data_IF_952841561590
#
_entry.id   IF_952841561590
#
_cell.length_a   1.000
_cell.length_b   1.000
_cell.length_c   1.000
_cell.angle_alpha   90.00
_cell.angle_beta   90.00
_cell.angle_gamma   90.00
#
_symmetry.space_group_name_H-M   'P 1'
#
loop_
_entity.id
_entity.type
_entity.pdbx_description
1 polymer ?
#
# COMPACT_ATOMS: atom_id res chain seq x y z
N UNK A 1 12.93 5.69 -51.82
CA UNK A 1 12.42 5.26 -51.08
C UNK A 1 11.86 6.17 -50.18
N UNK A 2 10.19 6.03 -50.10
CA UNK A 2 9.80 7.37 -49.62
C UNK A 2 9.55 6.54 -47.66
N UNK A 3 10.25 7.01 -47.09
CA UNK A 3 9.88 6.82 -45.52
C UNK A 3 8.54 6.94 -44.69
N UNK A 4 7.39 6.41 -44.84
CA UNK A 4 6.13 6.85 -44.52
C UNK A 4 6.43 7.13 -42.74
N UNK A 5 5.71 8.50 -42.86
CA UNK A 5 5.98 9.14 -41.26
C UNK A 5 4.72 9.18 -40.66
N UNK A 6 4.94 8.10 -39.71
CA UNK A 6 3.30 7.60 -38.60
C UNK A 6 2.79 8.77 -38.56
N UNK A 7 1.71 9.68 -38.46
CA UNK A 7 1.39 10.60 -37.62
C UNK A 7 0.57 10.38 -36.61
N UNK A 8 0.14 10.91 -35.64
CA UNK A 8 -0.25 10.96 -34.09
C UNK A 8 -1.23 10.54 -34.50
N UNK A 9 -2.17 11.07 -35.50
CA UNK A 9 -3.79 10.82 -35.95
C UNK A 9 -3.81 9.25 -36.53
N UNK A 10 -2.71 8.58 -37.09
CA UNK A 10 -3.00 7.33 -37.39
C UNK A 10 -2.39 6.09 -36.76
N UNK A 11 -2.16 6.51 -35.75
CA UNK A 11 -1.81 6.13 -34.61
C UNK A 11 -3.07 5.74 -34.03
N UNK A 12 -3.64 7.01 -33.34
CA UNK A 12 -5.41 6.88 -32.87
C UNK A 12 -6.24 6.31 -33.82
N UNK A 13 -6.35 6.59 -35.02
CA UNK A 13 -6.95 5.60 -36.09
C UNK A 13 -7.00 4.29 -36.50
N UNK A 14 -5.65 3.77 -35.95
CA UNK A 14 -5.35 2.67 -35.81
C UNK A 14 -6.15 1.35 -34.21
N UNK A 15 -6.03 2.55 -33.20
CA UNK A 15 -6.23 2.21 -32.21
C UNK A 15 -7.54 1.74 -31.99
N UNK A 16 -8.50 2.91 -32.55
CA UNK A 16 -9.82 2.80 -32.56
C UNK A 16 -10.48 1.48 -33.46
N UNK A 17 -9.49 1.10 -34.72
CA UNK A 17 -9.62 0.00 -35.18
C UNK A 17 -9.50 -1.54 -34.58
N UNK A 18 -8.54 -1.17 -34.00
CA UNK A 18 -7.75 -2.35 -32.66
C UNK A 18 -9.40 -2.61 -31.72
N UNK A 19 -10.55 -1.30 -31.18
CA UNK A 19 -11.31 -1.85 -30.30
C UNK A 19 -12.14 -2.81 -31.31
N UNK A 20 -12.70 -2.75 -32.69
CA UNK A 20 -13.23 -3.33 -33.32
C UNK A 20 -13.25 -4.68 -33.73
N UNK A 21 -12.43 -5.63 -32.65
CA UNK A 21 -12.04 -6.83 -32.88
C UNK A 21 -13.22 -7.42 -32.51
N UNK A 22 -14.16 -8.39 -33.18
CA UNK A 22 -15.48 -9.37 -32.77
C UNK A 22 -14.59 -9.85 -31.47
N UNK A 23 -15.74 -10.09 -30.65
CA UNK A 23 -15.43 -11.25 -29.37
C UNK A 23 -15.38 -12.86 -29.45
N UNK A 24 -13.64 -12.66 -29.34
CA UNK A 24 -12.92 -13.61 -29.20
C UNK A 24 -11.66 -13.84 -29.70
N UNK A 25 -11.28 -12.72 -30.39
CA UNK A 25 -9.98 -12.62 -30.87
C UNK A 25 -9.03 -12.24 -30.16
N UNK A 26 -8.65 -11.94 -28.44
CA UNK A 26 -7.43 -12.02 -28.23
C UNK A 26 -8.10 -12.54 -27.07
N UNK A 27 -7.57 -13.91 -26.50
CA UNK A 27 -7.94 -14.66 -25.84
C UNK A 27 -7.94 -13.14 -23.99
N UNK A 28 -8.84 -13.33 -23.47
CA UNK A 28 -9.27 -12.88 -22.19
C UNK A 28 -8.08 -12.92 -21.45
N UNK A 29 -7.06 -12.25 -21.23
CA UNK A 29 -6.41 -12.38 -20.02
C UNK A 29 -7.20 -11.99 -18.89
N UNK A 30 -6.92 -12.79 -18.40
CA UNK A 30 -7.71 -12.25 -17.09
C UNK A 30 -7.36 -10.76 -16.15
N UNK A 31 -8.36 -9.92 -16.10
CA UNK A 31 -8.24 -8.76 -15.65
C UNK A 31 -7.16 -8.37 -14.82
N UNK A 32 -6.17 -7.57 -14.50
CA UNK A 32 -5.12 -7.31 -13.57
C UNK A 32 -5.49 -7.34 -12.09
N UNK A 33 -7.00 -6.85 -12.18
CA UNK A 33 -7.54 -6.80 -10.85
C UNK A 33 -8.15 -8.18 -10.36
N UNK A 34 -7.96 -9.49 -11.65
CA UNK A 34 -8.76 -10.73 -11.21
C UNK A 34 -7.47 -11.22 -10.94
N UNK A 35 -6.35 -11.35 -11.39
CA UNK A 35 -5.12 -11.30 -10.60
C UNK A 35 -4.26 -11.07 -9.85
N UNK A 36 -5.19 -9.92 -8.48
CA UNK A 36 -5.00 -9.28 -7.53
C UNK A 36 -3.91 -7.72 -7.65
N UNK A 37 -3.88 -7.81 -8.74
CA UNK A 37 -2.92 -6.23 -8.74
C UNK A 37 -3.63 -5.22 -8.53
N UNK A 38 -3.35 -4.27 -7.94
CA UNK A 38 -4.21 -3.19 -7.54
C UNK A 38 -3.82 -1.55 -8.46
N UNK A 39 -4.79 -1.11 -8.88
CA UNK A 39 -4.57 0.06 -9.78
C UNK A 39 -3.43 0.93 -9.40
N UNK A 40 -2.45 1.79 -10.17
CA UNK A 40 -1.51 2.78 -9.59
C UNK A 40 -2.44 4.00 -8.93
N UNK A 41 -3.99 4.23 -9.28
CA UNK A 41 -4.81 5.26 -8.73
C UNK A 41 -5.11 4.54 -7.26
N UNK A 42 -5.65 3.01 -7.10
CA UNK A 42 -5.97 2.35 -6.09
C UNK A 42 -5.07 3.00 -4.82
N UNK A 43 -5.95 3.49 -3.55
CA UNK A 43 -5.17 3.73 -2.21
C UNK A 43 -4.25 2.71 -1.46
N UNK A 44 -3.02 2.64 -1.08
CA UNK A 44 -2.84 1.84 -0.19
C UNK A 44 -3.23 1.66 0.92
N UNK A 45 -3.71 0.64 1.50
CA UNK A 45 -3.94 0.81 3.33
C UNK A 45 -2.50 0.35 3.71
N UNK A 46 -2.44 1.01 4.66
CA UNK A 46 -1.22 1.49 5.23
C UNK A 46 -1.17 0.81 7.10
N UNK A 47 -0.45 0.52 7.91
CA UNK A 47 -0.61 -0.09 9.06
C UNK A 47 1.09 0.66 9.66
N UNK A 48 0.10 1.64 10.82
CA UNK A 48 1.26 1.79 11.72
C UNK A 48 1.92 0.43 12.66
N UNK A 49 3.19 0.09 13.33
CA UNK A 49 3.57 -0.09 14.26
C UNK A 49 4.94 0.54 14.92
N UNK A 50 4.38 1.04 16.36
CA UNK A 50 4.92 1.93 16.63
C UNK A 50 4.22 3.67 16.98
N UNK A 51 2.96 3.52 16.66
CA UNK A 51 1.78 4.55 16.84
C UNK A 51 1.81 5.74 17.74
N UNK A 52 2.60 5.59 18.50
CA UNK A 52 2.90 6.97 19.36
C UNK A 52 4.29 7.45 19.18
N UNK A 53 5.32 6.98 18.25
CA UNK A 53 6.57 7.38 18.06
C UNK A 53 6.67 8.78 16.72
N UNK A 54 7.65 8.26 15.93
CA UNK A 54 7.86 8.85 14.91
C UNK A 54 7.00 9.11 13.36
N UNK A 55 6.53 7.44 13.34
CA UNK A 55 5.63 6.91 12.49
C UNK A 55 4.34 8.00 12.21
N UNK A 56 3.81 8.63 13.47
CA UNK A 56 2.99 9.71 13.23
C UNK A 56 3.18 10.64 12.03
N UNK A 57 4.35 10.62 11.99
CA UNK A 57 4.80 11.81 11.00
C UNK A 57 4.47 11.31 9.67
N UNK A 58 5.06 10.36 9.49
CA UNK A 58 4.50 8.93 7.74
C UNK A 58 3.18 9.41 7.46
N UNK A 59 2.17 8.95 8.70
CA UNK A 59 0.98 8.64 9.05
C UNK A 59 0.27 9.99 8.70
N UNK A 60 1.31 11.46 8.16
CA UNK A 60 0.64 12.54 8.22
C UNK A 60 0.36 12.41 6.62
N UNK A 61 0.96 11.77 5.37
CA UNK A 61 0.86 11.60 4.34
C UNK A 61 -0.92 10.97 4.17
N UNK A 62 -1.42 9.88 4.84
CA UNK A 62 -1.92 9.37 4.91
C UNK A 62 -3.20 10.25 5.33
N UNK A 63 -3.12 11.11 6.61
CA UNK A 63 -3.83 11.88 7.03
C UNK A 63 -4.03 13.42 5.83
N UNK A 64 -3.58 13.27 4.75
CA UNK A 64 -3.26 14.43 3.45
C UNK A 64 -4.44 13.57 2.31
N UNK A 65 -4.65 12.58 2.77
CA UNK A 65 -6.51 11.88 2.10
C UNK A 65 -5.21 11.01 0.65
N UNK A 66 -4.30 10.80 0.98
CA UNK A 66 -3.73 9.97 -0.04
C UNK A 66 -3.74 8.53 -0.20
N UNK A 67 -3.02 8.04 1.08
CA UNK A 67 -3.69 7.07 1.83
C UNK A 67 -4.53 6.36 2.55
N UNK A 68 -4.24 5.21 2.85
CA UNK A 68 -5.64 4.75 3.81
C UNK A 68 -5.10 3.88 4.89
N UNK A 69 -5.10 4.15 6.35
CA UNK A 69 -4.92 3.84 7.61
C UNK A 69 -5.68 2.78 8.11
N UNK A 70 -5.56 1.50 7.90
CA UNK A 70 -6.71 0.13 8.49
C UNK A 70 -5.93 0.07 9.99
N UNK A 71 -4.64 0.16 10.38
CA UNK A 71 -4.65 -0.32 11.57
C UNK A 71 -3.61 0.51 12.03
N UNK A 72 -3.27 0.12 13.47
CA UNK A 72 -2.44 0.59 14.35
C UNK A 72 -2.05 -0.22 15.51
N UNK A 73 -0.70 -0.08 15.98
CA UNK A 73 -0.28 -0.71 16.75
C UNK A 73 1.18 0.02 17.64
N UNK A 74 0.65 -0.17 19.00
CA UNK A 74 1.54 0.51 19.87
C UNK A 74 1.22 -0.02 21.36
N UNK A 75 2.08 -0.60 22.21
CA UNK A 75 2.18 -1.20 23.61
C UNK A 75 2.00 -0.10 24.72
N UNK A 76 1.81 0.93 24.50
CA UNK A 76 2.15 2.32 25.05
C UNK A 76 0.20 3.32 24.24
N UNK A 77 -0.94 2.76 24.70
CA UNK A 77 -1.71 3.24 24.39
C UNK A 77 -1.61 4.94 25.03
N UNK A 78 -0.99 4.96 26.03
CA UNK A 78 -1.16 6.77 26.47
C UNK A 78 -0.66 7.55 25.19
N UNK A 79 0.95 6.75 25.16
CA UNK A 79 1.37 7.30 23.98
C UNK A 79 0.89 7.44 22.42
N UNK A 80 0.33 6.72 22.22
CA UNK A 80 -0.34 6.29 20.52
C UNK A 80 -1.48 6.79 20.90
N UNK A 81 -2.04 7.44 21.90
CA UNK A 81 -3.55 8.38 21.76
C UNK A 81 -3.57 9.20 21.19
N UNK A 82 -2.82 9.95 20.64
CA UNK A 82 -3.25 11.05 19.46
C UNK A 82 -3.08 10.44 17.78
N UNK A 83 -2.31 9.11 17.51
CA UNK A 83 -2.27 8.52 16.54
C UNK A 83 -3.97 7.91 16.48
N UNK A 84 -4.44 7.10 17.65
CA UNK A 84 -5.77 6.47 17.76
C UNK A 84 -6.81 7.57 17.59
N UNK A 85 -6.95 8.77 17.87
CA UNK A 85 -7.66 9.54 17.51
C UNK A 85 -8.23 9.72 16.31
N UNK A 86 -6.76 10.39 15.31
CA UNK A 86 -6.87 10.39 14.31
C UNK A 86 -7.61 9.82 13.02
N UNK A 87 -7.27 8.69 13.88
CA UNK A 87 -7.78 7.21 12.67
C UNK A 87 -9.15 6.38 13.40
N UNK A 88 -10.25 6.68 13.69
CA UNK A 88 -10.75 6.19 14.88
C UNK A 88 -11.04 4.79 13.86
N UNK A 89 -11.21 4.91 12.85
CA UNK A 89 -11.71 3.97 12.21
C UNK A 89 -10.58 2.78 11.73
N UNK A 90 -9.15 2.83 12.19
CA UNK A 90 -8.19 2.07 12.10
C UNK A 90 -8.64 1.02 13.20
N UNK A 91 -8.39 -0.33 13.02
CA UNK A 91 -7.72 -1.17 13.97
C UNK A 91 -6.68 -1.25 15.18
N UNK A 92 -7.39 -1.19 16.28
CA UNK A 92 -6.01 -1.16 17.41
C UNK A 92 -5.56 -2.18 17.74
N UNK A 93 -4.11 -2.32 18.14
CA UNK A 93 -3.43 -3.25 18.47
C UNK A 93 -2.28 -3.04 19.41
N UNK A 94 -2.29 -4.24 20.61
CA UNK A 94 -0.99 -3.54 21.82
C UNK A 94 0.36 -4.45 20.53
N UNK A 95 -0.05 -5.45 20.05
CA UNK A 95 0.94 -6.40 19.76
C UNK A 95 0.77 -6.41 18.00
N UNK A 96 2.21 -6.39 17.27
CA UNK A 96 2.14 -5.49 15.66
C UNK A 96 2.03 -7.27 15.36
N UNK A 97 2.52 -8.29 16.11
CA UNK A 97 2.19 -9.59 15.84
C UNK A 97 0.24 -9.95 15.54
N UNK A 98 -0.07 -9.96 16.55
CA UNK A 98 -1.86 -10.19 16.13
C UNK A 98 -2.37 -9.06 15.33
N UNK A 99 -1.95 -7.79 15.09
CA UNK A 99 -2.27 -7.05 13.86
C UNK A 99 -2.23 -7.66 12.55
N UNK A 100 -1.25 -8.25 12.30
CA UNK A 100 -0.28 -9.01 11.25
C UNK A 100 -1.29 -10.44 11.23
N UNK A 101 -1.59 -11.30 12.02
CA UNK A 101 -2.11 -12.53 11.64
C UNK A 101 -3.72 -11.97 11.46
N UNK A 102 -4.73 -10.69 11.99
CA UNK A 102 -5.93 -10.62 12.00
C UNK A 102 -6.13 -9.76 10.59
N UNK A 103 -4.97 -8.77 10.56
CA UNK A 103 -5.47 -8.28 9.35
C UNK A 103 -4.30 -7.66 8.24
N UNK A 104 -3.36 -8.86 8.36
CA UNK A 104 -2.04 -9.28 7.58
C UNK A 104 -2.31 -9.18 5.86
N UNK A 105 -3.69 -9.77 5.38
CA UNK A 105 -4.56 -9.98 3.78
C UNK A 105 -4.66 -8.33 3.30
N UNK A 106 -5.08 -7.61 3.97
CA UNK A 106 -5.78 -5.79 4.35
C UNK A 106 -4.50 -5.11 3.74
N UNK A 107 -3.29 -5.31 4.89
CA UNK A 107 -2.26 -4.32 4.86
C UNK A 107 -1.73 -4.16 3.39
N UNK A 108 -0.90 -3.68 2.82
CA UNK A 108 -0.09 -3.48 1.77
C UNK A 108 1.16 -2.98 1.89
N UNK A 109 1.31 -2.15 2.91
CA UNK A 109 2.60 -1.67 3.84
C UNK A 109 2.80 -1.01 4.92
N UNK A 110 3.89 -1.48 5.87
CA UNK A 110 3.56 -1.01 7.46
C UNK A 110 4.79 0.14 7.46
N UNK A 111 4.25 0.93 8.17
CA UNK A 111 5.80 1.98 8.86
C UNK A 111 5.85 1.71 9.75
N UNK A 112 7.09 1.83 10.38
CA UNK A 112 7.84 1.05 11.69
C UNK A 112 8.18 2.11 11.97
N UNK A 113 8.27 2.58 13.54
CA UNK A 113 8.83 3.80 14.03
C UNK A 113 8.72 3.83 15.82
N UNK A 114 9.17 2.32 16.12
CA UNK A 114 9.16 1.33 17.55
C UNK A 114 10.70 1.44 17.64
N UNK A 115 10.84 1.97 19.12
CA UNK A 115 12.17 1.52 19.63
C UNK A 115 13.67 0.91 18.96
N UNK A 116 14.51 1.40 18.31
CA UNK A 116 15.22 1.21 17.60
C UNK A 116 15.78 -0.31 17.51
N UNK A 117 15.72 -1.34 19.06
CA UNK A 117 16.14 -2.28 19.47
C UNK A 117 14.89 -3.56 18.56
N UNK A 118 13.85 -2.96 18.16
CA UNK A 118 12.75 -4.04 18.03
C UNK A 118 12.19 -3.47 15.98
N UNK A 119 13.20 -2.00 15.66
CA UNK A 119 13.07 -1.92 13.95
C UNK A 119 12.94 -3.29 13.65
N UNK A 120 14.23 -4.40 13.37
CA UNK A 120 13.98 -5.02 12.65
C UNK A 120 13.09 -6.47 12.74
N UNK A 121 12.54 -6.60 14.15
CA UNK A 121 11.58 -7.91 14.29
C UNK A 121 10.64 -7.39 13.24
N UNK A 122 10.03 -6.51 13.65
CA UNK A 122 8.57 -5.89 12.94
C UNK A 122 9.09 -5.75 11.44
N UNK A 123 10.19 -5.33 11.14
CA UNK A 123 10.01 -4.99 9.63
C UNK A 123 10.24 -6.48 8.90
N UNK A 124 11.22 -7.84 9.31
CA UNK A 124 11.43 -9.17 9.25
C UNK A 124 9.56 -9.57 8.95
N UNK A 125 8.77 -9.39 9.86
CA UNK A 125 7.62 -9.82 9.87
C UNK A 125 6.59 -8.85 8.98
N UNK A 126 6.66 -7.83 8.41
CA UNK A 126 6.17 -7.64 7.76
C UNK A 126 6.20 -8.18 6.01
N UNK A 127 7.82 -8.16 5.66
CA UNK A 127 8.46 -8.45 4.51
C UNK A 127 7.85 -10.21 4.28
N UNK A 128 8.62 -11.10 5.69
CA UNK A 128 7.48 -12.45 5.23
C UNK A 128 6.30 -12.29 4.80
N UNK A 129 5.56 -11.63 5.35
CA UNK A 129 4.37 -11.35 4.56
C UNK A 129 3.80 -11.29 3.26
N UNK A 130 4.86 -10.80 2.44
CA UNK A 130 5.15 -9.79 1.40
C UNK A 130 4.98 -8.86 1.68
N UNK A 131 4.90 -7.80 2.17
CA UNK A 131 4.16 -6.71 2.43
C UNK A 131 5.49 -5.32 2.70
N UNK A 132 5.14 -4.01 1.94
CA UNK A 132 6.34 -3.11 1.76
C UNK A 132 6.47 -2.99 3.59
N UNK A 133 7.42 -2.14 3.76
CA UNK A 133 8.10 -1.76 4.74
C UNK A 133 9.00 -0.68 4.77
N UNK A 134 8.45 0.35 5.44
CA UNK A 134 8.82 1.80 5.88
C UNK A 134 9.69 1.73 7.48
N UNK A 135 11.22 1.60 7.55
CA UNK A 135 11.47 1.68 8.70
C UNK A 135 12.11 2.82 8.94
N UNK A 136 11.94 3.27 10.31
CA UNK A 136 13.11 4.58 10.79
C UNK A 136 14.52 3.93 11.28
N UNK A 137 14.84 4.99 11.31
CA UNK A 137 16.89 4.62 11.73
C UNK A 137 16.99 4.85 12.66
N UNK A 138 17.79 4.02 13.23
CA UNK A 138 18.90 3.04 12.37
C UNK A 138 17.96 1.60 12.32
N UNK A 139 18.20 1.29 11.27
CA UNK A 139 17.91 -0.04 10.60
C UNK A 139 17.73 -1.43 11.93
N UNK A 140 19.30 -1.04 12.20
CA UNK A 140 19.86 -2.44 13.38
C UNK A 140 20.27 -1.71 14.07
#
# INVERSE_FOLDING_TARGET
>A
MSGYRWSRRHFFLGSTLAGAVPWGGFGSVASLKAMGYKSPNEKLNLAAIGAGGQPAADLRLAHAGVENVVALADVDWVRGKESFERFPNAAKYKDFRQMLDKQGKEIDAGGIGTPDHTHIHAALACMQLGKHVDVEKPLT
#
